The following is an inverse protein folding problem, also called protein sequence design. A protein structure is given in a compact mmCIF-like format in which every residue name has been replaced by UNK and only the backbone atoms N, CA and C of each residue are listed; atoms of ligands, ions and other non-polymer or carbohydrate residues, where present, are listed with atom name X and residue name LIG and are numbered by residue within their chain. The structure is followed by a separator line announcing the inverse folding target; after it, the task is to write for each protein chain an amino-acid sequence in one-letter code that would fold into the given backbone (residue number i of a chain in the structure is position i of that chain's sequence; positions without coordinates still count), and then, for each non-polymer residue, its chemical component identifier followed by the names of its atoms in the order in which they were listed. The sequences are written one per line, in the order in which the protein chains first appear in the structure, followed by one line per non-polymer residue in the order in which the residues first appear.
data_IF_854584322618
#
_entry.id   IF_854584322618
#
_cell.length_a   1.000
_cell.length_b   1.000
_cell.length_c   1.000
_cell.angle_alpha   90.00
_cell.angle_beta   90.00
_cell.angle_gamma   90.00
#
_symmetry.space_group_name_H-M   'P 1'
#
loop_
_entity.id
_entity.type
_entity.pdbx_description
1 polymer ?
#
# COMPACT_ATOMS: atom_id res chain seq x y z
N UNK A 1 21.01 -21.81 -18.67
CA UNK A 1 20.05 -21.50 -17.63
C UNK A 1 20.29 -20.06 -17.58
N UNK A 2 19.43 -18.91 -17.81
CA UNK A 2 19.94 -18.10 -17.21
C UNK A 2 18.41 -17.21 -16.36
N UNK A 3 18.49 -17.28 -15.38
CA UNK A 3 17.47 -16.44 -14.58
C UNK A 3 17.42 -14.97 -14.91
N UNK A 4 16.37 -14.82 -15.60
CA UNK A 4 15.22 -13.33 -15.98
C UNK A 4 16.39 -12.32 -14.46
N UNK A 5 17.26 -11.31 -15.61
CA UNK A 5 17.60 -10.38 -14.55
C UNK A 5 16.92 -9.04 -14.58
N UNK A 6 16.43 -8.74 -13.42
CA UNK A 6 14.80 -8.30 -12.78
C UNK A 6 15.83 -6.72 -13.17
N UNK A 7 15.02 -5.89 -13.27
CA UNK A 7 15.35 -4.60 -13.41
C UNK A 7 16.01 -3.79 -12.19
N UNK A 8 16.70 -2.97 -12.44
CA UNK A 8 17.07 -1.86 -10.88
C UNK A 8 16.19 -1.76 -10.39
N UNK A 9 15.92 -1.99 -8.90
CA UNK A 9 14.75 -1.54 -8.42
C UNK A 9 14.78 0.57 -8.56
N UNK A 10 13.38 0.74 -8.31
CA UNK A 10 13.23 2.62 -8.27
C UNK A 10 13.32 3.05 -9.85
N UNK A 11 13.60 1.71 -10.56
CA UNK A 11 13.82 2.05 -12.38
C UNK A 11 12.59 2.05 -12.83
N UNK A 12 11.78 2.74 -13.94
CA UNK A 12 10.92 3.24 -14.57
C UNK A 12 10.41 1.75 -14.79
N UNK A 13 11.55 0.84 -15.42
CA UNK A 13 11.43 -0.52 -15.83
C UNK A 13 10.65 -1.54 -15.17
N UNK A 14 11.31 -1.11 -13.56
CA UNK A 14 10.91 -1.48 -12.58
C UNK A 14 9.52 -1.72 -12.30
N UNK A 15 8.72 -0.66 -12.51
CA UNK A 15 7.57 -0.55 -12.14
C UNK A 15 6.84 -0.76 -13.48
N UNK A 16 7.40 -0.78 -14.74
CA UNK A 16 6.55 -1.03 -15.51
C UNK A 16 6.45 -2.84 -15.82
N UNK A 17 7.66 -3.43 -15.07
CA UNK A 17 7.37 -5.25 -14.89
C UNK A 17 6.77 -5.50 -14.23
N UNK A 18 6.16 -4.50 -12.74
CA UNK A 18 5.52 -4.76 -12.08
C UNK A 18 3.82 -4.80 -11.99
N UNK A 19 4.04 -3.84 -13.02
CA UNK A 19 2.31 -3.39 -13.64
C UNK A 19 1.99 -4.48 -14.82
N UNK A 20 2.94 -4.93 -15.12
CA UNK A 20 2.78 -6.10 -16.04
C UNK A 20 2.45 -7.41 -15.34
N UNK A 21 2.89 -7.45 -14.61
CA UNK A 21 2.99 -9.12 -13.57
C UNK A 21 1.24 -8.66 -13.10
N UNK A 22 1.02 -7.89 -12.61
CA UNK A 22 -0.19 -7.05 -12.15
C UNK A 22 -1.50 -7.35 -12.85
N UNK A 23 -1.41 -7.30 -14.25
CA UNK A 23 -1.93 -7.21 -15.14
C UNK A 23 -2.24 -8.57 -15.63
N UNK A 24 -1.15 -9.14 -16.02
CA UNK A 24 -1.22 -10.64 -16.44
C UNK A 24 -1.73 -11.53 -15.48
N UNK A 25 -1.42 -11.33 -14.11
CA UNK A 25 -2.51 -11.76 -12.95
C UNK A 25 -3.90 -11.95 -13.15
N UNK A 26 -4.40 -10.23 -13.16
CA UNK A 26 -5.68 -9.99 -13.28
C UNK A 26 -6.47 -10.29 -14.60
N UNK A 27 -5.86 -10.58 -15.68
CA UNK A 27 -6.19 -10.97 -16.85
C UNK A 27 -5.92 -12.63 -16.97
N UNK A 28 -5.16 -13.35 -16.88
CA UNK A 28 -4.59 -14.41 -16.98
C UNK A 28 -4.72 -16.20 -16.23
N UNK A 29 -4.93 -15.31 -15.00
CA UNK A 29 -4.99 -16.50 -13.77
C UNK A 29 -6.36 -16.68 -13.23
N UNK A 30 -6.84 -17.77 -13.57
CA UNK A 30 -8.09 -18.14 -13.05
C UNK A 30 -8.55 -18.36 -11.42
N UNK A 31 -7.52 -18.06 -10.93
CA UNK A 31 -7.74 -18.23 -9.20
C UNK A 31 -6.72 -17.18 -8.70
N UNK A 32 -6.34 -16.09 -9.29
CA UNK A 32 -5.77 -14.88 -8.77
C UNK A 32 -6.78 -13.53 -9.68
N UNK A 33 -7.29 -14.21 -10.47
CA UNK A 33 -8.54 -12.52 -11.30
C UNK A 33 -9.49 -12.46 -10.22
N UNK A 34 -9.24 -10.84 -9.63
CA UNK A 34 -10.46 -10.16 -9.16
C UNK A 34 -11.69 -10.80 -9.71
N UNK A 35 -12.93 -11.51 -8.96
CA UNK A 35 -13.79 -11.26 -9.31
C UNK A 35 -14.68 -10.20 -9.58
N UNK A 36 -14.24 -8.81 -9.17
CA UNK A 36 -14.49 -7.49 -9.74
C UNK A 36 -13.35 -6.80 -9.44
N UNK A 37 -12.64 -6.34 -10.66
CA UNK A 37 -11.52 -5.13 -10.04
C UNK A 37 -12.20 -3.90 -10.10
N UNK A 38 -13.68 -3.44 -10.17
CA UNK A 38 -13.96 -2.51 -9.72
C UNK A 38 -14.75 -2.22 -8.56
N UNK A 39 -14.90 -3.40 -7.71
CA UNK A 39 -16.04 -3.61 -7.04
C UNK A 39 -14.87 -4.57 -5.43
N UNK A 40 -13.93 -3.80 -4.73
CA UNK A 40 -13.00 -4.45 -4.33
C UNK A 40 -13.71 -3.38 -2.51
N UNK A 41 -14.43 -3.60 -1.99
CA UNK A 41 -14.74 -2.60 -0.82
C UNK A 41 -13.43 -2.12 -0.25
N UNK A 42 -13.62 -0.98 -0.13
CA UNK A 42 -12.44 -0.47 1.12
C UNK A 42 -12.87 -1.03 2.25
N UNK A 43 -11.63 -1.56 2.78
CA UNK A 43 -11.46 -1.93 4.50
C UNK A 43 -11.99 -0.65 5.08
N UNK A 44 -12.30 -0.28 6.58
CA UNK A 44 -13.02 0.30 7.24
C UNK A 44 -12.09 1.42 7.76
N UNK A 45 -10.73 1.24 7.15
CA UNK A 45 -9.44 2.00 7.27
C UNK A 45 -8.36 1.76 6.04
N UNK A 46 -8.16 3.25 5.62
CA UNK A 46 -7.21 2.59 4.37
C UNK A 46 -6.64 4.26 4.46
N UNK A 47 -5.43 4.09 3.75
CA UNK A 47 -4.40 5.48 3.48
C UNK A 47 -4.33 5.78 2.09
N UNK A 48 -5.32 7.13 2.23
CA UNK A 48 -5.32 7.59 0.72
C UNK A 48 -3.45 8.37 0.55
N UNK A 49 -3.03 8.04 -0.57
CA UNK A 49 -1.75 8.31 -0.66
C UNK A 49 -1.39 9.23 -1.73
N UNK A 50 -2.37 9.81 -2.21
CA UNK A 50 -2.55 10.56 -3.46
C UNK A 50 -1.97 10.25 -4.77
N UNK A 51 -1.41 11.08 -5.66
CA UNK A 51 -1.11 10.59 -6.97
C UNK A 51 0.68 11.42 -7.17
N UNK A 52 1.74 10.83 -7.36
CA UNK A 52 2.88 11.24 -7.74
C UNK A 52 2.95 12.84 -8.14
N UNK A 53 1.86 13.22 -8.99
CA UNK A 53 1.73 14.95 -8.82
C UNK A 53 0.90 15.30 -7.71
N UNK A 54 0.17 14.99 -7.15
CA UNK A 54 -0.44 15.39 -6.05
C UNK A 54 -0.28 14.75 -4.76
N UNK A 55 1.22 14.83 -4.05
CA UNK A 55 1.25 13.65 -2.62
C UNK A 55 0.43 13.83 -1.92
N UNK A 56 -0.82 13.36 -1.27
CA UNK A 56 -1.11 13.66 -0.33
C UNK A 56 -1.51 12.20 0.59
N UNK A 57 -0.95 12.57 2.01
CA UNK A 57 -1.23 11.26 2.99
C UNK A 57 -2.21 11.60 4.06
N UNK A 58 -2.93 10.75 4.09
CA UNK A 58 -4.21 10.72 5.23
C UNK A 58 -4.59 9.55 5.04
N UNK A 59 -5.11 9.49 7.01
CA UNK A 59 -6.28 8.38 6.77
C UNK A 59 -7.96 8.45 6.36
N UNK A 60 -7.93 7.89 5.84
CA UNK A 60 -9.46 7.69 4.94
C UNK A 60 -10.14 6.47 5.75
N UNK A 61 -11.05 6.90 6.01
CA UNK A 61 -12.35 5.85 6.68
C UNK A 61 -13.42 5.67 5.78
N UNK A 62 -13.42 5.08 4.78
CA UNK A 62 -14.63 4.58 3.71
C UNK A 62 -15.91 4.21 4.41
N UNK A 63 -17.56 4.46 3.98
CA UNK A 63 -18.49 3.69 4.80
C UNK A 63 -18.61 2.80 3.93
N UNK A 64 -18.77 3.24 2.49
CA UNK A 64 -19.18 2.90 1.42
C UNK A 64 -18.89 2.89 0.01
N UNK A 65 -17.45 2.54 -0.10
CA UNK A 65 -16.60 3.43 -1.13
C UNK A 65 -15.56 1.89 -1.73
N UNK A 66 -15.69 1.85 -2.73
CA UNK A 66 -15.23 0.49 -3.94
C UNK A 66 -14.06 0.87 -4.64
N UNK A 67 -12.86 0.63 -4.30
CA UNK A 67 -11.25 1.13 -5.00
C UNK A 67 -10.59 0.05 -4.90
N UNK A 68 -9.44 0.32 -5.95
CA UNK A 68 -8.52 -0.72 -5.81
C UNK A 68 -7.18 0.30 -4.80
N UNK A 69 -6.81 -1.13 -4.19
CA UNK A 69 -6.21 -0.27 -3.28
C UNK A 69 -4.57 -1.51 -2.72
N UNK A 70 -3.51 -1.13 -2.30
CA UNK A 70 -2.24 -2.39 -2.13
C UNK A 70 -2.48 -2.72 -0.61
N UNK A 71 -2.53 -4.10 -0.31
CA UNK A 71 -2.39 -4.38 1.19
C UNK A 71 -0.86 -4.50 1.40
N UNK A 72 -0.35 -3.95 2.22
CA UNK A 72 1.15 -4.09 2.92
C UNK A 72 0.74 -5.03 4.05
N UNK A 73 0.75 -6.37 4.36
CA UNK A 73 0.63 -7.13 5.58
C UNK A 73 1.99 -7.45 5.76
N UNK A 74 2.38 -6.75 7.28
CA UNK A 74 4.29 -7.48 6.99
C UNK A 74 3.47 -8.32 9.12
N UNK A 75 4.00 -8.93 9.11
CA UNK A 75 4.23 -9.80 10.57
C UNK A 75 5.04 -8.58 11.35
N UNK A 76 4.35 -8.38 12.26
CA UNK A 76 4.31 -7.00 13.48
C UNK A 76 6.03 -8.13 13.88
N UNK A 77 7.03 -7.10 14.05
CA UNK A 77 7.95 -7.39 14.32
C UNK A 77 8.37 -8.30 15.62
N UNK A 78 8.91 -8.90 16.12
CA UNK A 78 9.17 -9.65 17.31
C UNK A 78 9.71 -8.70 18.28
N UNK A 79 9.86 -8.69 19.58
CA UNK A 79 9.58 -7.72 20.67
C UNK A 79 10.27 -6.63 21.02
N UNK A 80 10.77 -6.55 20.19
CA UNK A 80 11.76 -4.83 19.84
C UNK A 80 10.39 -3.81 19.47
N UNK A 81 10.31 -2.81 20.73
CA UNK A 81 9.22 -1.78 20.46
C UNK A 81 9.83 -0.37 19.42
N UNK A 82 11.00 -0.67 19.27
CA UNK A 82 11.86 0.50 18.32
C UNK A 82 11.31 0.33 16.74
N UNK A 83 10.74 -0.78 16.47
CA UNK A 83 10.26 -1.64 15.11
C UNK A 83 9.05 -1.48 14.57
N UNK A 84 7.86 -1.33 15.66
CA UNK A 84 6.97 -1.44 15.82
C UNK A 84 6.16 -0.41 15.62
N UNK A 85 6.04 0.37 14.59
CA UNK A 85 5.20 1.39 14.48
C UNK A 85 3.78 0.93 14.46
N UNK A 86 3.37 0.52 15.25
CA UNK A 86 1.98 -0.24 15.66
C UNK A 86 0.95 1.06 15.86
N UNK A 87 -0.43 0.66 15.55
CA UNK A 87 -1.12 2.66 15.53
C UNK A 87 -1.93 2.09 16.62
N UNK A 88 -1.90 2.54 17.95
CA UNK A 88 -2.30 2.64 18.97
C UNK A 88 -3.43 3.22 19.31
N UNK A 89 -4.65 2.72 20.05
CA UNK A 89 -5.76 3.90 19.82
C UNK A 89 -5.36 5.24 20.34
N UNK A 90 -4.69 5.30 20.74
CA UNK A 90 -4.58 6.89 21.32
C UNK A 90 -3.27 7.66 20.49
N UNK A 91 -3.11 7.12 19.30
CA UNK A 91 -2.33 8.13 17.81
C UNK A 91 -3.21 7.99 16.83
N UNK A 92 -4.35 7.50 16.91
CA UNK A 92 -5.16 7.52 15.77
C UNK A 92 -5.32 8.96 15.43
N UNK A 93 -6.21 9.67 16.28
CA UNK A 93 -6.54 11.36 16.32
C UNK A 93 -5.02 11.99 15.58
N UNK A 94 -4.14 12.13 15.77
CA UNK A 94 -2.50 12.52 15.60
C UNK A 94 -2.16 12.12 14.00
N UNK A 95 -2.61 10.44 13.36
CA UNK A 95 -2.86 10.05 12.10
C UNK A 95 -4.05 10.38 11.07
N UNK A 96 -4.99 11.00 11.60
CA UNK A 96 -6.15 11.29 10.95
C UNK A 96 -6.02 12.21 10.71
N UNK A 97 -4.82 13.28 10.50
CA UNK A 97 -4.25 14.62 10.05
C UNK A 97 -3.22 14.07 9.06
N UNK A 98 -2.73 15.28 8.51
CA UNK A 98 -1.73 15.26 7.42
C UNK A 98 -0.69 14.36 7.90
N UNK A 99 -0.55 13.10 8.02
CA UNK A 99 0.89 12.50 8.18
C UNK A 99 2.25 12.78 7.29
N UNK A 100 3.19 13.54 7.73
CA UNK A 100 4.41 13.38 7.26
C UNK A 100 4.82 12.30 6.33
N UNK A 101 5.75 12.08 5.46
CA UNK A 101 6.11 11.08 4.77
C UNK A 101 7.28 10.72 5.70
N UNK A 102 8.04 11.45 5.67
CA UNK A 102 9.46 11.53 7.00
C UNK A 102 9.05 10.79 7.70
N UNK A 103 7.99 11.29 8.46
CA UNK A 103 8.20 10.41 9.78
C UNK A 103 7.45 8.62 9.72
N UNK A 104 7.54 8.79 9.06
CA UNK A 104 7.25 6.79 8.31
C UNK A 104 8.54 6.08 8.37
N UNK A 105 8.23 5.03 9.34
CA UNK A 105 9.39 3.83 8.75
C UNK A 105 10.06 4.10 7.11
N UNK A 106 10.74 3.98 6.62
CA UNK A 106 11.09 3.73 5.44
C UNK A 106 10.60 2.40 4.40
N UNK A 107 10.24 1.53 4.65
CA UNK A 107 9.73 0.70 4.29
C UNK A 107 8.05 1.31 4.20
N UNK A 108 7.50 1.74 4.91
CA UNK A 108 6.46 2.52 4.44
C UNK A 108 6.65 3.57 3.19
N UNK A 109 7.40 4.51 3.35
CA UNK A 109 8.02 4.91 2.03
C UNK A 109 8.01 4.43 0.82
N UNK A 110 8.78 3.68 0.95
CA UNK A 110 9.03 2.61 -0.45
C UNK A 110 7.53 2.25 -0.65
N UNK A 111 6.70 1.66 0.36
CA UNK A 111 5.63 1.16 -0.12
C UNK A 111 4.36 2.50 -0.68
N UNK A 112 4.70 3.52 0.12
CA UNK A 112 3.62 4.61 -0.42
C UNK A 112 3.62 4.96 -2.14
N UNK A 113 5.38 5.27 -2.45
CA UNK A 113 6.29 5.28 -3.44
C UNK A 113 5.90 4.28 -4.59
N UNK A 114 5.92 3.06 -4.18
CA UNK A 114 5.15 2.00 -5.04
C UNK A 114 3.36 1.81 -5.03
N UNK A 115 3.20 2.11 -4.26
CA UNK A 115 1.56 2.34 -4.58
C UNK A 115 1.40 3.38 -5.64
N UNK A 116 1.96 4.43 -5.34
CA UNK A 116 1.61 5.43 -6.81
C UNK A 116 1.93 5.58 -7.90
N UNK A 117 3.47 4.77 -8.02
CA UNK A 117 3.79 4.01 -9.19
C UNK A 117 3.10 3.25 -9.98
N UNK A 118 2.49 2.31 -9.48
CA UNK A 118 1.10 1.58 -9.76
C UNK A 118 0.48 2.00 -9.71
N UNK A 119 -0.25 3.53 -9.96
CA UNK A 119 -1.24 4.31 -10.47
C UNK A 119 -2.51 3.94 -9.35
N UNK A 120 -2.06 3.21 -8.04
CA UNK A 120 -3.37 3.20 -6.94
C UNK A 120 -3.05 4.09 -6.18
N UNK A 121 -4.36 4.99 -5.71
CA UNK A 121 -4.54 6.02 -4.76
C UNK A 121 -4.56 5.72 -3.21
N UNK A 122 -4.49 4.30 -3.10
CA UNK A 122 -5.00 3.50 -1.68
C UNK A 122 -4.19 2.64 -1.34
N UNK A 123 -3.86 2.65 0.19
CA UNK A 123 -2.77 1.75 0.28
C UNK A 123 -2.92 1.10 1.96
N UNK A 124 -3.55 0.17 2.16
CA UNK A 124 -3.52 -0.60 3.42
C UNK A 124 -2.56 -1.38 4.12
N UNK A 125 -2.13 -0.81 5.36
CA UNK A 125 -1.14 -1.15 6.14
C UNK A 125 -1.45 -1.68 7.55
N UNK A 126 -0.99 -2.99 7.98
CA UNK A 126 -2.12 -3.86 9.13
C UNK A 126 -1.33 -3.49 10.10
N UNK A 127 -0.34 -2.85 10.42
CA UNK A 127 0.06 -1.62 11.85
C UNK A 127 -0.41 -0.53 11.37
N UNK A 128 -0.89 0.38 10.43
CA UNK A 128 -1.89 1.59 10.46
C UNK A 128 -3.08 1.50 10.20
N UNK A 129 -4.15 0.43 9.81
CA UNK A 129 -5.21 -0.11 9.63
C UNK A 129 -5.89 -0.86 10.90
N UNK A 130 -4.87 -1.68 11.32
CA UNK A 130 -5.90 -2.64 12.29
C UNK A 130 -4.94 -1.88 13.80
N UNK A 131 -6.13 -1.25 14.63
CA UNK A 131 -5.81 -1.14 16.31
C UNK A 131 -5.27 -2.05 16.99
N UNK A 132 -4.50 -1.92 17.47
CA UNK A 132 -4.25 -2.70 18.40
C UNK A 132 -4.45 -2.67 19.89
#
# INVERSE_FOLDING_TARGET
YGYPVLPQLDTKRHYDLLRQWIHDCDSSHTFCKPISPHRTRLPTRVLYVGTIENPQLRLHCPTEEYAKYIALSRCWGGPDPAKNFSTFGCNIDARCGNIQLEDLPIIFRDAITVTRELGIQFLWIDSICIVQ
#
